data_IF_030415139307
#
_entry.id   IF_030415139307
#
_cell.length_a   1.000
_cell.length_b   1.000
_cell.length_c   1.000
_cell.angle_alpha   90.00
_cell.angle_beta   90.00
_cell.angle_gamma   90.00
#
_symmetry.space_group_name_H-M   'P 1'
#
loop_
_entity.id
_entity.type
_entity.pdbx_description
1 polymer ?
#
# COMPACT_ATOMS: atom_id res chain seq x y z
N UNK A 1 -137.25 4.61 33.87
CA UNK A 1 -136.42 3.81 34.90
C UNK A 1 -135.39 3.06 34.29
N UNK A 2 -136.08 2.42 33.12
CA UNK A 2 -134.89 1.58 32.00
C UNK A 2 -133.72 2.51 31.28
N UNK A 3 -133.97 3.53 30.64
CA UNK A 3 -132.85 4.32 29.84
C UNK A 3 -131.70 4.48 31.15
N UNK A 4 -132.42 5.23 32.39
CA UNK A 4 -131.23 5.72 33.41
C UNK A 4 -130.11 4.56 33.81
N UNK A 5 -131.09 3.67 34.02
CA UNK A 5 -130.31 2.21 33.92
C UNK A 5 -129.52 1.63 32.88
N UNK A 6 -129.68 2.07 31.87
CA UNK A 6 -128.92 1.43 30.65
C UNK A 6 -128.03 2.28 30.45
N UNK A 7 -128.04 4.07 30.45
CA UNK A 7 -126.96 4.70 30.40
C UNK A 7 -125.96 4.35 31.81
N UNK A 8 -126.40 4.13 33.14
CA UNK A 8 -125.45 3.52 34.02
C UNK A 8 -124.11 2.67 33.61
N UNK A 9 -125.10 1.62 33.29
CA UNK A 9 -124.31 0.28 32.46
C UNK A 9 -123.30 0.53 31.00
N UNK A 10 -123.49 1.37 30.65
CA UNK A 10 -122.99 1.86 29.60
C UNK A 10 -121.88 2.33 30.23
N UNK A 11 -121.65 3.43 31.20
CA UNK A 11 -120.91 4.22 31.85
C UNK A 11 -119.87 3.33 32.38
N UNK A 12 -120.42 2.27 33.32
CA UNK A 12 -120.26 1.66 34.11
C UNK A 12 -118.73 0.64 33.45
N UNK A 13 -119.39 0.11 32.34
CA UNK A 13 -118.89 -0.26 31.51
C UNK A 13 -117.74 -0.01 31.03
N UNK A 14 -117.46 1.36 30.46
CA UNK A 14 -116.99 2.14 29.79
C UNK A 14 -115.92 2.69 31.36
N UNK A 15 -115.98 2.71 32.57
CA UNK A 15 -115.33 2.74 33.76
C UNK A 15 -114.12 1.35 33.38
N UNK A 16 -115.11 0.66 33.57
CA UNK A 16 -113.97 -0.65 33.98
C UNK A 16 -113.33 -1.30 32.30
N UNK A 17 -113.69 -0.68 31.33
CA UNK A 17 -112.54 -1.02 30.35
C UNK A 17 -111.08 0.46 30.34
N UNK A 18 -111.71 1.26 30.78
CA UNK A 18 -110.62 2.36 30.96
C UNK A 18 -109.79 1.97 32.20
N UNK A 19 -110.25 1.48 33.37
CA UNK A 19 -109.51 0.81 34.32
C UNK A 19 -108.62 -0.50 33.80
N UNK A 20 -109.37 -1.54 33.55
CA UNK A 20 -108.51 -2.66 32.53
C UNK A 20 -107.29 -2.11 31.65
N UNK A 21 -107.51 -1.10 30.84
CA UNK A 21 -106.42 -0.31 30.05
C UNK A 21 -105.41 0.37 30.86
N UNK A 22 -105.83 0.90 32.01
CA UNK A 22 -104.92 2.21 32.79
C UNK A 22 -103.97 0.87 33.55
N UNK A 23 -104.57 -0.26 34.19
CA UNK A 23 -104.00 -1.61 35.09
C UNK A 23 -103.01 -1.59 33.67
N UNK A 24 -103.31 -2.15 33.15
CA UNK A 24 -102.36 -2.88 31.35
C UNK A 24 -101.02 -1.67 31.07
N UNK A 25 -101.64 -0.38 31.17
CA UNK A 25 -100.41 0.81 31.15
C UNK A 25 -99.47 0.38 32.26
N UNK A 26 -100.36 0.52 33.43
CA UNK A 26 -99.19 0.50 34.62
C UNK A 26 -98.54 -0.70 34.37
N UNK A 27 -99.04 -1.85 34.22
CA UNK A 27 -97.83 -2.78 34.18
C UNK A 27 -96.81 -3.30 33.06
N UNK A 28 -97.44 -1.93 32.30
CA UNK A 28 -96.41 -1.61 30.97
C UNK A 28 -95.28 -0.22 31.40
N UNK A 29 -95.45 0.29 32.01
CA UNK A 29 -94.85 1.13 32.26
C UNK A 29 -93.90 0.53 33.92
N UNK A 30 -94.27 -0.23 34.55
CA UNK A 30 -93.76 -0.53 35.78
C UNK A 30 -92.38 -1.84 34.74
N UNK A 31 -93.03 -2.52 33.89
CA UNK A 31 -92.11 -3.71 33.03
C UNK A 31 -91.07 -3.08 32.47
N UNK A 32 -91.86 -2.09 31.76
CA UNK A 32 -90.45 -0.49 31.36
C UNK A 32 -89.56 -0.01 32.38
N UNK A 33 -89.65 0.06 33.27
CA UNK A 33 -89.12 0.54 34.49
C UNK A 33 -88.01 -0.51 35.12
N UNK A 34 -88.26 -1.87 34.93
CA UNK A 34 -87.68 -2.84 35.40
C UNK A 34 -86.93 -3.24 34.19
N UNK A 35 -87.16 -3.40 32.71
CA UNK A 35 -86.29 -3.70 32.09
C UNK A 35 -85.67 -2.45 31.18
N UNK A 36 -86.06 -1.30 31.72
CA UNK A 36 -85.41 -0.44 31.70
C UNK A 36 -83.68 -0.29 32.86
N UNK A 37 -82.47 -0.17 31.51
CA UNK A 37 -81.29 -0.07 32.38
C UNK A 37 -81.41 0.96 33.08
N UNK A 38 -81.05 1.41 34.51
CA UNK A 38 -80.98 2.50 35.10
C UNK A 38 -80.59 3.70 34.15
N UNK A 39 -81.86 4.77 34.13
CA UNK A 39 -81.43 5.90 33.57
C UNK A 39 -80.89 7.16 34.27
N UNK A 40 -79.11 6.32 34.02
CA UNK A 40 -78.39 7.78 34.04
C UNK A 40 -78.73 9.01 32.99
N UNK A 41 -78.39 9.69 34.12
CA UNK A 41 -78.96 11.41 33.05
C UNK A 41 -77.77 11.77 31.74
N UNK A 42 -78.50 11.36 30.27
CA UNK A 42 -77.44 11.18 29.58
C UNK A 42 -77.01 10.29 28.78
N UNK A 43 -77.83 9.90 28.14
CA UNK A 43 -78.48 8.33 26.92
C UNK A 43 -76.45 7.80 26.70
N UNK A 44 -75.97 7.33 27.72
CA UNK A 44 -74.80 6.12 27.07
C UNK A 44 -75.35 4.82 26.71
N UNK A 45 -74.94 4.93 25.49
CA UNK A 45 -75.28 3.68 24.57
C UNK A 45 -74.16 3.02 25.12
N UNK A 46 -74.38 1.94 25.01
CA UNK A 46 -73.62 0.82 25.09
C UNK A 46 -72.34 0.59 24.52
N UNK A 47 -70.90 1.37 24.88
CA UNK A 47 -69.96 1.11 24.29
C UNK A 47 -69.31 -0.15 24.57
N UNK A 48 -69.91 -0.96 25.02
CA UNK A 48 -68.48 -2.10 25.52
C UNK A 48 -67.98 -3.06 24.36
N UNK A 49 -69.17 -2.78 22.67
CA UNK A 49 -68.35 -3.44 22.28
C UNK A 49 -66.89 -2.60 21.27
N UNK A 50 -67.29 -1.43 21.26
CA UNK A 50 -66.09 -0.56 20.78
C UNK A 50 -64.60 -0.77 21.61
N UNK A 51 -65.19 -0.60 23.12
CA UNK A 51 -64.01 -1.10 23.83
C UNK A 51 -62.97 -2.43 23.49
N UNK A 52 -63.35 -3.47 23.12
CA UNK A 52 -63.18 -4.59 22.82
C UNK A 52 -62.29 -4.12 21.21
N UNK A 53 -62.75 -3.81 20.58
CA UNK A 53 -61.90 -3.70 19.34
C UNK A 53 -61.04 -2.87 19.60
N UNK A 54 -61.42 -1.57 20.33
CA UNK A 54 -59.69 0.17 20.46
C UNK A 54 -58.95 -1.19 21.18
N UNK A 55 -59.18 -1.88 21.92
CA UNK A 55 -58.33 -2.98 23.38
C UNK A 55 -57.57 -4.06 22.34
N UNK A 56 -57.88 -4.55 21.29
CA UNK A 56 -57.71 -5.44 20.05
C UNK A 56 -56.37 -3.96 19.34
N UNK A 57 -56.96 -3.01 18.81
CA UNK A 57 -56.02 -2.22 18.13
C UNK A 57 -54.84 -1.73 18.84
N UNK A 58 -55.16 -1.08 20.30
CA UNK A 58 -53.95 -0.74 21.03
C UNK A 58 -53.02 -2.15 21.43
N UNK A 59 -53.21 -3.43 20.98
CA UNK A 59 -52.53 -4.47 21.68
C UNK A 59 -51.64 -4.63 20.38
N UNK A 60 -52.26 -4.59 18.90
CA UNK A 60 -51.80 -4.84 17.60
C UNK A 60 -50.57 -3.52 17.18
N UNK A 61 -51.44 -2.51 17.78
CA UNK A 61 -49.85 -1.54 17.79
C UNK A 61 -48.89 -1.41 18.88
N UNK A 62 -49.35 -1.86 20.10
CA UNK A 62 -48.11 -1.95 21.05
C UNK A 62 -47.12 -3.29 20.12
N UNK A 63 -47.61 -4.24 19.72
CA UNK A 63 -47.19 -5.41 19.14
C UNK A 63 -46.40 -5.10 18.06
N UNK A 64 -46.96 -3.77 17.02
CA UNK A 64 -45.95 -3.58 15.73
C UNK A 64 -44.94 -2.51 16.70
N UNK A 65 -44.92 -1.45 17.46
CA UNK A 65 -44.06 -1.26 18.07
C UNK A 65 -42.78 -2.10 18.52
N UNK A 66 -43.27 -3.38 19.71
CA UNK A 66 -42.12 -4.03 19.81
C UNK A 66 -41.62 -4.63 18.42
N UNK A 67 -42.16 -4.89 17.55
CA UNK A 67 -41.85 -5.69 16.28
C UNK A 67 -40.43 -4.60 16.08
N UNK A 68 -41.00 -3.29 15.49
CA UNK A 68 -40.18 -2.07 15.11
C UNK A 68 -39.05 -2.30 15.29
N UNK A 69 -38.89 -2.36 16.80
CA UNK A 69 -37.51 -2.16 17.79
C UNK A 69 -36.83 -3.45 17.66
N UNK A 70 -37.64 -4.61 17.35
CA UNK A 70 -36.36 -5.65 17.51
C UNK A 70 -35.76 -5.69 15.97
N UNK A 71 -36.68 -5.05 14.89
CA UNK A 71 -36.35 -5.12 13.58
C UNK A 71 -34.96 -4.05 13.52
N UNK A 72 -35.33 -3.20 14.06
CA UNK A 72 -33.97 -2.06 14.03
C UNK A 72 -32.92 -2.57 14.91
N UNK A 73 -33.03 -3.19 16.10
CA UNK A 73 -31.76 -3.66 16.45
C UNK A 73 -31.31 -4.71 16.00
N UNK A 74 -31.80 -5.47 14.98
CA UNK A 74 -31.24 -6.62 14.39
C UNK A 74 -30.81 -6.06 12.64
N UNK A 75 -31.51 -4.82 12.19
CA UNK A 75 -30.81 -3.78 11.55
C UNK A 75 -29.21 -3.29 11.62
N UNK A 76 -29.17 -2.79 12.91
CA UNK A 76 -28.02 -2.01 13.32
C UNK A 76 -27.01 -3.14 13.63
N UNK A 77 -27.49 -4.35 14.49
CA UNK A 77 -26.39 -5.29 14.48
C UNK A 77 -25.68 -5.91 12.99
N UNK A 78 -26.79 -6.13 12.22
CA UNK A 78 -26.22 -6.52 11.08
C UNK A 78 -25.06 -5.69 9.98
N UNK A 79 -25.69 -4.16 10.19
CA UNK A 79 -24.65 -2.79 9.80
C UNK A 79 -23.72 -3.05 10.81
N UNK A 80 -23.27 -3.17 11.86
CA UNK A 80 -22.23 -3.30 12.84
C UNK A 80 -21.12 -4.26 12.23
N UNK A 81 -21.89 -5.00 12.26
CA UNK A 81 -21.33 -6.69 12.01
C UNK A 81 -20.80 -6.80 10.39
N UNK A 82 -21.32 -6.02 9.62
CA UNK A 82 -20.49 -6.03 7.86
C UNK A 82 -19.35 -4.89 7.74
N UNK A 83 -19.55 -3.42 8.88
CA UNK A 83 -18.43 -2.95 9.04
C UNK A 83 -17.48 -3.19 9.81
N UNK A 84 -17.77 -4.34 10.41
CA UNK A 84 -16.50 -5.11 11.54
C UNK A 84 -15.80 -6.04 9.96
N UNK A 85 -16.67 -6.56 9.58
CA UNK A 85 -15.92 -7.57 8.38
C UNK A 85 -15.26 -6.44 7.54
N UNK A 86 -15.72 -5.37 7.11
CA UNK A 86 -14.81 -4.39 5.83
C UNK A 86 -13.65 -4.51 6.61
N UNK A 87 -13.40 -3.84 7.72
CA UNK A 87 -12.15 -3.25 8.33
C UNK A 87 -11.07 -4.29 8.50
N UNK A 88 -11.90 -5.62 9.02
CA UNK A 88 -11.06 -6.71 8.84
C UNK A 88 -10.74 -7.01 7.36
N UNK A 89 -11.29 -7.61 6.94
CA UNK A 89 -11.07 -7.51 4.67
C UNK A 89 -9.89 -6.53 4.46
N UNK A 90 -9.99 -4.72 5.27
CA UNK A 90 -8.91 -3.86 4.64
C UNK A 90 -7.46 -4.15 5.75
N UNK A 91 -7.52 -4.50 6.82
CA UNK A 91 -6.40 -4.88 7.52
C UNK A 91 -5.65 -6.08 6.77
N UNK A 92 -6.55 -7.06 6.32
CA UNK A 92 -5.74 -7.99 6.08
C UNK A 92 -5.24 -8.01 4.35
N UNK A 93 -5.71 -7.06 4.03
CA UNK A 93 -5.12 -6.65 2.48
C UNK A 93 -4.14 -5.91 2.84
N UNK A 94 -4.06 -4.97 4.20
CA UNK A 94 -2.46 -4.65 4.11
C UNK A 94 -1.83 -5.27 4.25
N UNK A 95 -2.00 -6.50 5.48
CA UNK A 95 -0.90 -7.03 5.61
C UNK A 95 -0.61 -8.19 4.54
N UNK A 96 -1.48 -8.31 3.37
CA UNK A 96 -0.74 -9.08 2.17
C UNK A 96 -0.23 -8.07 1.39
N UNK A 97 -0.30 -6.72 1.45
CA UNK A 97 0.79 -6.08 0.48
C UNK A 97 1.86 -6.15 1.20
N UNK A 98 2.18 -5.49 2.68
CA UNK A 98 3.11 -5.96 3.13
C UNK A 98 4.02 -7.20 3.06
N UNK A 99 3.12 -8.15 2.84
CA UNK A 99 3.90 -9.33 2.78
C UNK A 99 4.16 -9.69 1.32
N UNK A 100 3.90 -8.84 0.21
CA UNK A 100 3.97 -8.85 -0.90
C UNK A 100 5.00 -8.11 -1.45
N UNK A 101 5.43 -6.85 -1.02
CA UNK A 101 6.24 -5.83 -1.05
C UNK A 101 7.67 -6.76 -0.52
N UNK A 102 7.60 -7.23 0.46
CA UNK A 102 8.78 -7.60 1.43
C UNK A 102 9.23 -9.20 0.61
N UNK A 103 8.19 -10.04 0.01
CA UNK A 103 8.73 -11.10 -1.04
C UNK A 103 9.14 -10.33 -2.44
N UNK A 104 8.71 -9.22 -3.09
CA UNK A 104 9.47 -8.97 -3.74
C UNK A 104 10.85 -8.22 -3.60
N UNK A 105 11.04 -8.14 -2.26
CA UNK A 105 12.60 -7.58 -2.04
C UNK A 105 13.44 -8.55 -2.00
N UNK A 106 13.06 -9.40 -0.99
CA UNK A 106 13.90 -11.03 -0.68
C UNK A 106 14.15 -11.83 -2.53
N UNK A 107 13.16 -11.13 -2.98
CA UNK A 107 13.24 -12.20 -4.39
C UNK A 107 14.99 -11.00 -5.21
N UNK A 108 14.11 -9.87 -5.28
CA UNK A 108 15.42 -9.62 -5.56
C UNK A 108 16.76 -9.65 -5.35
N UNK A 109 16.94 -9.43 -3.61
CA UNK A 109 18.41 -10.32 -3.29
C UNK A 109 18.56 -11.40 -3.58
N UNK A 110 17.92 -12.26 -3.79
CA UNK A 110 18.20 -13.74 -4.42
C UNK A 110 18.48 -13.51 -5.37
N UNK A 111 17.90 -12.50 -6.37
CA UNK A 111 18.50 -13.26 -7.34
C UNK A 111 19.85 -12.62 -7.84
N UNK A 112 20.03 -11.26 -6.73
CA UNK A 112 21.48 -10.81 -6.90
C UNK A 112 22.28 -11.73 -6.60
N UNK A 113 22.43 -12.68 -5.41
CA UNK A 113 23.57 -13.58 -4.94
C UNK A 113 23.26 -14.74 -5.79
N UNK A 114 21.90 -14.95 -6.31
CA UNK A 114 22.34 -16.01 -7.38
C UNK A 114 23.45 -15.77 -9.04
N UNK A 115 22.92 -14.57 -9.07
CA UNK A 115 23.63 -13.70 -10.36
C UNK A 115 25.68 -14.36 -9.80
N UNK A 116 25.48 -13.66 -8.49
CA UNK A 116 27.04 -13.82 -7.81
C UNK A 116 27.75 -14.65 -8.00
N UNK A 117 26.79 -16.14 -7.09
CA UNK A 117 26.95 -17.41 -7.42
C UNK A 117 27.61 -17.57 -8.45
N UNK A 118 26.79 -17.56 -9.54
CA UNK A 118 27.08 -17.86 -11.44
C UNK A 118 28.48 -17.37 -11.67
N UNK A 119 28.52 -16.29 -11.50
CA UNK A 119 29.37 -15.26 -11.60
C UNK A 119 31.24 -15.98 -11.32
N UNK A 120 30.86 -16.40 -9.94
CA UNK A 120 31.59 -16.98 -8.87
C UNK A 120 32.60 -18.13 -9.70
N UNK A 121 30.93 -19.28 -9.56
CA UNK A 121 31.25 -20.31 -10.41
C UNK A 121 32.15 -20.09 -11.63
N UNK A 122 32.09 -19.19 -12.49
CA UNK A 122 32.61 -18.78 -14.26
C UNK A 122 33.95 -18.97 -13.70
N UNK A 123 34.65 -17.93 -12.61
CA UNK A 123 35.77 -17.88 -12.45
C UNK A 123 36.32 -18.93 -11.84
N UNK A 124 36.06 -19.56 -11.01
CA UNK A 124 36.36 -21.10 -10.28
C UNK A 124 36.64 -21.84 -11.80
N UNK A 125 35.85 -22.25 -12.42
CA UNK A 125 36.09 -22.71 -14.01
C UNK A 125 37.41 -22.13 -15.09
N UNK A 126 37.07 -21.02 -14.60
CA UNK A 126 38.39 -20.19 -15.48
C UNK A 126 39.49 -20.80 -14.75
N UNK A 127 39.70 -20.68 -13.38
CA UNK A 127 41.19 -20.70 -12.71
C UNK A 127 41.57 -22.17 -12.77
N UNK A 128 40.30 -23.29 -12.82
CA UNK A 128 41.10 -24.57 -12.84
C UNK A 128 41.67 -24.70 -14.39
N UNK A 129 40.78 -24.06 -15.26
CA UNK A 129 41.33 -24.29 -16.93
C UNK A 129 43.13 -24.02 -16.49
N UNK A 130 43.48 -22.90 -16.24
CA UNK A 130 44.44 -22.05 -16.38
C UNK A 130 45.55 -22.49 -15.33
N UNK A 131 45.18 -23.52 -13.91
CA UNK A 131 46.03 -24.23 -13.09
C UNK A 131 46.41 -25.53 -14.09
N UNK A 132 45.53 -26.54 -14.83
CA UNK A 132 45.65 -27.80 -15.91
C UNK A 132 46.87 -26.93 -16.77
N UNK A 133 46.61 -25.92 -17.40
CA UNK A 133 47.59 -25.41 -18.00
C UNK A 133 49.05 -25.24 -17.82
N UNK A 134 48.81 -24.52 -16.70
CA UNK A 134 50.72 -24.32 -15.84
C UNK A 134 50.75 -25.67 -15.34
N UNK A 135 49.97 -26.45 -15.13
CA UNK A 135 50.67 -28.03 -14.81
C UNK A 135 51.05 -28.75 -15.78
N UNK A 136 50.63 -28.18 -16.77
CA UNK A 136 50.78 -29.16 -17.87
C UNK A 136 52.29 -28.10 -18.49
N UNK A 137 52.46 -27.00 -18.38
CA UNK A 137 54.19 -26.26 -18.67
C UNK A 137 54.62 -26.66 -17.88
N UNK A 138 54.91 -27.57 -16.56
CA UNK A 138 55.23 -27.50 -15.88
C UNK A 138 55.68 -28.98 -16.37
N UNK A 139 55.03 -29.86 -16.05
CA UNK A 139 55.20 -31.40 -16.48
C UNK A 139 56.43 -31.17 -17.86
N UNK A 140 55.99 -30.45 -18.91
CA UNK A 140 56.87 -30.22 -20.14
C UNK A 140 57.71 -29.61 -20.14
N UNK A 141 58.25 -28.78 -18.95
CA UNK A 141 59.42 -28.09 -18.91
C UNK A 141 59.93 -29.28 -17.70
N UNK A 142 59.91 -29.89 -17.18
CA UNK A 142 60.23 -31.41 -16.26
C UNK A 142 61.16 -32.38 -17.16
N UNK A 143 60.16 -32.81 -18.43
CA UNK A 143 60.55 -33.58 -19.10
C UNK A 143 61.93 -33.22 -20.19
N UNK A 144 61.53 -31.72 -20.63
CA UNK A 144 62.77 -30.78 -21.35
C UNK A 144 64.19 -31.11 -20.38
N UNK A 145 64.08 -30.58 -18.76
CA UNK A 145 64.64 -30.93 -18.57
C UNK A 145 65.73 -32.26 -18.08
N UNK A 146 65.08 -33.33 -18.05
CA UNK A 146 65.21 -34.72 -18.12
C UNK A 146 66.15 -35.19 -19.35
N UNK A 147 65.19 -34.72 -20.35
CA UNK A 147 66.15 -35.25 -21.62
C UNK A 147 67.31 -34.49 -21.60
N UNK A 148 67.30 -32.82 -21.42
CA UNK A 148 68.85 -32.39 -21.45
C UNK A 148 69.67 -33.01 -20.50
N UNK A 149 69.72 -33.33 -19.59
CA UNK A 149 70.24 -33.74 -18.59
C UNK A 149 70.85 -35.33 -19.02
N UNK A 150 70.01 -36.00 -19.29
CA UNK A 150 70.34 -37.41 -19.99
C UNK A 150 71.22 -37.15 -21.37
N UNK A 151 70.90 -36.56 -21.63
CA UNK A 151 72.10 -35.70 -23.18
C UNK A 151 73.18 -35.66 -22.70
N UNK A 152 73.47 -34.93 -21.91
CA UNK A 152 74.70 -34.09 -21.16
C UNK A 152 75.17 -35.39 -19.99
N UNK A 153 75.05 -36.30 -19.86
CA UNK A 153 75.28 -37.39 -19.26
C UNK A 153 75.88 -38.22 -19.82
N UNK A 154 75.50 -38.73 -21.13
CA UNK A 154 75.45 -39.19 -22.50
C UNK A 154 76.95 -38.61 -23.08
N UNK A 155 76.69 -37.23 -23.11
CA UNK A 155 78.00 -36.46 -24.42
C UNK A 155 79.21 -36.82 -22.63
N UNK A 156 78.85 -36.90 -21.47
CA UNK A 156 80.39 -36.43 -20.88
C UNK A 156 80.67 -38.09 -20.97
N UNK A 157 79.95 -39.35 -20.83
CA UNK A 157 80.18 -40.81 -20.91
C UNK A 157 80.96 -40.79 -22.51
N UNK A 158 80.53 -40.14 -23.54
CA UNK A 158 81.48 -40.46 -24.32
C UNK A 158 82.49 -39.78 -24.61
N UNK A 159 82.51 -38.39 -24.00
CA UNK A 159 83.75 -37.55 -23.95
C UNK A 159 84.61 -38.00 -23.10
N UNK A 160 84.50 -38.86 -21.70
CA UNK A 160 85.60 -39.99 -21.35
C UNK A 160 85.82 -40.72 -21.83
N UNK A 161 84.94 -41.61 -22.86
CA UNK A 161 84.94 -42.66 -23.44
C UNK A 161 86.47 -42.42 -24.68
N UNK A 162 86.10 -41.10 -25.27
CA UNK A 162 86.94 -40.78 -26.11
C UNK A 162 88.62 -40.07 -26.07
N UNK A 163 88.60 -39.36 -24.56
CA UNK A 163 89.42 -39.66 -23.75
C UNK A 163 90.65 -40.08 -23.13
N UNK A 164 90.41 -41.52 -23.51
CA UNK A 164 91.23 -42.46 -23.48
C UNK A 164 91.60 -43.18 -24.53
N UNK A 165 91.43 -42.46 -26.17
CA UNK A 165 92.77 -42.48 -27.15
C UNK A 165 93.14 -41.46 -27.89
N UNK A 166 94.50 -41.54 -27.72
CA UNK A 166 94.78 -40.39 -27.95
C UNK A 166 94.87 -40.63 -29.85
N UNK A 167 94.46 -39.09 -29.99
CA UNK A 167 94.06 -38.81 -31.02
C UNK A 167 94.99 -37.28 -31.77
N UNK A 168 95.77 -37.19 -32.53
CA UNK A 168 96.82 -36.22 -33.27
C UNK A 168 95.94 -35.46 -34.03
N UNK A 169 96.01 -34.70 -34.22
CA UNK A 169 95.06 -33.41 -34.95
C UNK A 169 95.79 -33.15 -36.25
N UNK A 170 95.14 -33.32 -37.17
CA UNK A 170 95.92 -32.99 -38.72
C UNK A 170 95.01 -31.98 -39.32
N UNK A 171 95.19 -30.79 -39.24
CA UNK A 171 94.61 -29.36 -39.94
C UNK A 171 94.13 -30.01 -41.28
N UNK A 172 93.18 -29.76 -41.88
CA UNK A 172 93.50 -29.94 -43.16
C UNK A 172 92.44 -28.52 -43.37
N UNK A 173 92.89 -27.73 -44.01
CA UNK A 173 92.41 -25.83 -44.38
C UNK A 173 91.68 -26.49 -45.98
N UNK A 174 90.63 -26.79 -45.35
CA UNK A 174 89.39 -25.98 -46.77
C UNK A 174 89.10 -24.78 -47.08
N UNK A 175 89.06 -24.48 -48.11
CA UNK A 175 89.26 -22.89 -48.65
C UNK A 175 88.00 -22.00 -47.62
N UNK A 176 89.20 -21.24 -47.26
CA UNK A 176 88.32 -20.08 -46.01
C UNK A 176 86.43 -19.95 -46.28
N UNK A 177 85.67 -20.21 -45.87
CA UNK A 177 84.39 -19.34 -45.63
C UNK A 177 84.97 -18.08 -45.54
N UNK A 178 84.21 -17.37 -46.41
CA UNK A 178 84.69 -15.89 -45.98
C UNK A 178 83.90 -15.04 -44.74
N UNK A 179 84.35 -15.04 -43.72
CA UNK A 179 84.40 -14.64 -42.12
C UNK A 179 83.20 -13.61 -42.95
N UNK A 180 83.92 -12.58 -43.26
CA UNK A 180 82.67 -11.58 -43.97
C UNK A 180 81.02 -11.68 -44.46
N UNK A 181 81.32 -12.33 -45.45
CA UNK A 181 80.01 -12.70 -45.87
C UNK A 181 79.17 -13.94 -44.80
N UNK A 182 79.28 -14.32 -44.01
CA UNK A 182 78.63 -15.07 -42.84
C UNK A 182 78.35 -14.43 -41.62
N UNK A 183 79.12 -13.19 -41.57
CA UNK A 183 78.88 -12.13 -40.49
C UNK A 183 77.74 -11.06 -40.94
N UNK A 184 77.92 -11.11 -42.69
CA UNK A 184 77.09 -9.85 -43.24
C UNK A 184 75.29 -10.76 -43.42
N UNK A 185 75.57 -12.45 -43.36
CA UNK A 185 74.24 -13.38 -43.48
C UNK A 185 73.84 -13.03 -42.08
N UNK A 186 74.58 -13.57 -41.02
CA UNK A 186 74.14 -13.32 -39.55
C UNK A 186 73.20 -11.84 -39.23
N UNK A 187 74.08 -10.93 -39.45
CA UNK A 187 72.88 -9.44 -39.60
C UNK A 187 72.31 -9.07 -40.02
N UNK A 188 72.23 -9.82 -41.35
CA UNK A 188 70.84 -9.59 -42.68
C UNK A 188 69.51 -10.45 -41.67
N UNK A 189 69.64 -11.95 -40.84
CA UNK A 189 68.91 -12.58 -39.95
C UNK A 189 68.54 -11.68 -39.36
N UNK A 190 69.49 -11.32 -38.10
CA UNK A 190 69.58 -10.45 -36.92
C UNK A 190 68.47 -8.89 -37.34
N UNK A 191 68.91 -8.41 -38.20
CA UNK A 191 67.81 -7.13 -39.02
C UNK A 191 66.43 -7.90 -39.25
N UNK A 192 66.30 -9.13 -39.98
CA UNK A 192 65.22 -9.28 -40.04
C UNK A 192 64.42 -9.76 -38.96
N UNK A 193 64.74 -10.48 -37.77
CA UNK A 193 64.26 -10.81 -36.43
C UNK A 193 63.46 -9.70 -35.88
N UNK A 194 64.56 -8.34 -35.90
CA UNK A 194 64.46 -7.26 -35.11
C UNK A 194 63.25 -6.51 -35.78
N UNK A 195 63.21 -6.44 -37.47
CA UNK A 195 62.23 -5.52 -37.91
C UNK A 195 60.68 -6.29 -37.59
N UNK A 196 60.98 -8.03 -37.81
CA UNK A 196 60.05 -8.79 -37.58
C UNK A 196 58.82 -8.38 -36.06
N UNK A 197 60.25 -8.53 -34.98
CA UNK A 197 59.96 -8.17 -33.55
C UNK A 197 59.21 -6.68 -33.66
N UNK A 198 59.55 -5.75 -34.42
CA UNK A 198 59.25 -4.64 -34.26
C UNK A 198 57.61 -4.24 -34.86
N UNK A 199 57.59 -5.01 -36.01
CA UNK A 199 55.98 -5.22 -36.89
C UNK A 199 55.27 -5.80 -35.73
N UNK A 200 55.57 -7.06 -35.31
CA UNK A 200 54.77 -7.82 -33.79
C UNK A 200 54.30 -6.97 -32.94
N UNK A 201 54.80 -6.21 -32.36
CA UNK A 201 54.52 -5.44 -31.40
C UNK A 201 53.52 -4.04 -31.74
N UNK A 202 53.81 -3.53 -33.01
CA UNK A 202 52.77 -2.50 -33.21
C UNK A 202 51.92 -2.84 -33.92
N UNK A 203 51.68 -4.33 -34.48
CA UNK A 203 50.32 -5.08 -34.14
C UNK A 203 49.52 -5.09 -33.03
N UNK A 204 50.38 -5.90 -32.48
CA UNK A 204 50.34 -6.38 -30.77
C UNK A 204 49.57 -5.28 -30.32
N UNK A 205 50.20 -3.74 -30.10
CA UNK A 205 49.50 -2.98 -29.46
C UNK A 205 48.53 -1.94 -30.38
N UNK A 206 48.51 -1.87 -31.59
CA UNK A 206 47.13 -1.57 -32.47
C UNK A 206 45.82 -2.03 -32.20
N UNK A 207 46.08 -3.93 -31.80
CA UNK A 207 45.21 -5.03 -31.77
C UNK A 207 44.67 -4.72 -30.05
N UNK A 208 45.49 -4.48 -28.95
CA UNK A 208 45.04 -3.99 -27.94
C UNK A 208 44.72 -2.38 -27.76
N UNK A 209 44.98 -1.60 -28.37
CA UNK A 209 44.43 -0.22 -28.60
C UNK A 209 43.04 0.34 -29.21
N UNK A 210 42.81 -1.01 -29.96
CA UNK A 210 41.08 -0.82 -30.66
C UNK A 210 40.60 -1.93 -30.25
N UNK A 211 41.09 -3.07 -29.31
CA UNK A 211 40.01 -3.56 -28.26
C UNK A 211 39.56 -2.93 -26.71
N UNK A 212 40.38 -1.75 -26.21
CA UNK A 212 39.52 -1.01 -26.19
C UNK A 212 39.01 0.26 -26.11
N UNK A 213 39.51 0.36 -27.09
CA UNK A 213 38.77 1.52 -27.41
C UNK A 213 37.13 0.90 -28.08
N UNK A 214 36.68 -0.08 -28.36
CA UNK A 214 35.49 -0.31 -28.82
C UNK A 214 34.99 -0.93 -27.20
N UNK A 215 35.42 -1.59 -26.56
CA UNK A 215 35.11 -1.64 -24.80
C UNK A 215 34.87 -0.58 -23.96
N UNK A 216 35.74 0.70 -24.46
CA UNK A 216 34.76 2.32 -24.15
C UNK A 216 33.72 2.25 -25.13
N UNK A 217 33.89 2.15 -26.19
CA UNK A 217 32.45 2.64 -26.85
C UNK A 217 31.32 2.22 -26.73
N UNK A 218 31.69 0.84 -26.22
CA UNK A 218 30.43 -0.13 -26.25
C UNK A 218 30.16 0.19 -24.49
N UNK A 219 30.70 0.94 -23.72
CA UNK A 219 30.39 1.05 -22.13
C UNK A 219 30.00 2.40 -22.28
N UNK A 220 30.11 3.46 -23.41
CA UNK A 220 29.87 4.94 -23.03
C UNK A 220 28.41 4.86 -23.93
N UNK A 221 27.74 3.76 -24.48
CA UNK A 221 26.68 3.11 -25.29
C UNK A 221 26.03 2.97 -24.08
N UNK A 222 26.35 2.07 -23.50
CA UNK A 222 24.85 1.48 -22.59
C UNK A 222 24.99 2.55 -21.31
N UNK A 223 25.82 3.27 -20.81
CA UNK A 223 25.45 4.50 -20.31
C UNK A 223 24.56 5.28 -20.80
N UNK A 224 25.02 5.92 -22.10
CA UNK A 224 24.00 6.79 -22.99
C UNK A 224 22.89 6.36 -22.93
N UNK A 225 22.22 4.91 -23.32
CA UNK A 225 20.81 4.26 -23.31
C UNK A 225 20.29 4.57 -21.94
N UNK A 226 21.09 4.15 -20.79
CA UNK A 226 20.35 4.04 -19.27
C UNK A 226 20.05 5.40 -19.08
N UNK A 227 20.67 6.29 -19.25
CA UNK A 227 20.88 7.59 -19.23
C UNK A 227 19.18 8.39 -20.07
N UNK A 228 18.66 8.08 -21.27
CA UNK A 228 17.88 8.66 -22.02
C UNK A 228 16.84 7.14 -21.47
N UNK A 229 16.63 6.31 -20.91
CA UNK A 229 15.69 5.80 -20.19
C UNK A 229 15.26 6.07 -18.78
N UNK A 230 16.41 6.43 -17.93
CA UNK A 230 15.98 7.36 -16.90
C UNK A 230 15.35 8.52 -17.30
N UNK A 231 15.86 9.74 -18.27
CA UNK A 231 15.54 11.14 -18.39
C UNK A 231 13.83 10.76 -18.98
N UNK A 232 13.30 9.53 -19.63
CA UNK A 232 12.42 9.10 -20.19
C UNK A 232 11.16 9.41 -19.00
N UNK A 233 11.68 8.02 -18.20
CA UNK A 233 11.04 7.71 -16.92
C UNK A 233 10.66 9.29 -16.08
N UNK A 234 11.48 10.11 -16.00
CA UNK A 234 11.48 11.53 -15.37
C UNK A 234 10.40 12.11 -16.26
N UNK A 235 10.38 12.31 -17.33
CA UNK A 235 9.79 13.30 -18.14
C UNK A 235 8.06 12.74 -18.36
N UNK A 236 8.02 11.49 -18.00
CA UNK A 236 6.89 11.03 -17.62
C UNK A 236 6.12 11.24 -16.17
N UNK A 237 7.00 10.84 -14.73
CA UNK A 237 6.58 11.34 -13.49
C UNK A 237 6.33 13.01 -13.59
N UNK A 238 6.89 13.62 -14.49
CA UNK A 238 6.59 14.72 -14.22
C UNK A 238 5.14 15.18 -15.48
N UNK A 239 5.18 14.50 -16.49
CA UNK A 239 3.86 14.76 -16.86
C UNK A 239 2.67 14.29 -16.33
N UNK A 240 2.82 13.30 -15.51
CA UNK A 240 1.39 12.60 -14.21
C UNK A 240 1.64 13.76 -13.16
N UNK A 241 2.59 13.73 -12.54
CA UNK A 241 2.55 15.37 -11.51
C UNK A 241 1.96 16.63 -12.22
N UNK A 242 2.28 17.16 -13.39
CA UNK A 242 1.26 17.98 -14.20
C UNK A 242 0.14 17.72 -14.41
N UNK A 243 -0.53 16.78 -14.52
CA UNK A 243 -2.09 16.41 -14.81
C UNK A 243 -2.91 16.26 -13.45
N UNK A 244 -2.09 15.90 -12.52
CA UNK A 244 -2.89 15.95 -11.09
C UNK A 244 -2.87 17.07 -10.75
N UNK A 245 -1.77 17.98 -10.65
CA UNK A 245 -2.05 19.04 -10.52
C UNK A 245 -3.51 20.22 -11.70
N UNK A 246 -3.40 20.00 -12.74
CA UNK A 246 -4.54 20.22 -13.33
C UNK A 246 -5.82 19.90 -13.26
N UNK A 247 -6.07 18.75 -12.89
CA UNK A 247 -7.00 17.81 -12.51
C UNK A 247 -7.67 19.00 -10.70
N UNK A 248 -5.97 19.03 -9.96
CA UNK A 248 -6.91 19.35 -8.69
C UNK A 248 -7.08 20.70 -8.75
N UNK A 249 -6.98 21.32 -9.72
CA UNK A 249 -7.23 22.78 -10.14
C UNK A 249 -8.38 22.90 -10.63
N UNK A 250 -8.65 22.28 -11.52
CA UNK A 250 -10.31 21.78 -12.17
C UNK A 250 -11.38 21.49 -11.37
N UNK A 251 -11.39 20.92 -10.05
CA UNK A 251 -12.20 20.72 -9.20
C UNK A 251 -11.98 21.28 -8.07
N UNK A 252 -11.34 22.27 -7.91
CA UNK A 252 -11.21 23.31 -7.12
C UNK A 252 -12.29 24.90 -7.68
N UNK A 253 -11.73 24.77 -8.71
CA UNK A 253 -12.74 25.60 -9.83
C UNK A 253 -14.44 25.15 -9.69
N UNK A 254 -14.38 23.92 -9.81
CA UNK A 254 -15.88 23.19 -9.81
C UNK A 254 -16.52 23.46 -8.36
N UNK A 255 -15.67 23.19 -7.24
CA UNK A 255 -16.36 23.33 -6.14
C UNK A 255 -16.51 25.18 -5.70
N UNK A 256 -15.27 25.67 -5.87
CA UNK A 256 -16.06 27.25 -5.91
C UNK A 256 -17.62 27.67 -6.45
N UNK A 257 -17.98 26.98 -7.82
CA UNK A 257 -18.94 27.45 -8.42
C UNK A 257 -20.20 26.62 -7.94
N UNK A 258 -19.73 25.32 -7.23
CA UNK A 258 -20.63 25.03 -6.36
C UNK A 258 -21.26 25.34 -4.83
N UNK A 259 -19.93 25.82 -4.40
CA UNK A 259 -20.43 27.23 -2.85
C UNK A 259 -21.33 28.16 -3.87
N UNK A 260 -21.09 28.94 -4.53
CA UNK A 260 -21.31 30.41 -4.86
C UNK A 260 -22.72 29.44 -5.35
N UNK A 261 -23.29 28.47 -6.29
CA UNK A 261 -24.59 28.01 -6.15
C UNK A 261 -25.28 27.95 -4.77
N UNK A 262 -24.48 26.88 -3.61
CA UNK A 262 -25.45 27.02 -2.57
C UNK A 262 -25.44 28.12 -1.80
N UNK A 263 -24.87 29.45 -1.18
CA UNK A 263 -25.25 30.33 -0.91
C UNK A 263 -26.19 31.15 -1.68
N UNK A 264 -26.16 31.18 -2.98
CA UNK A 264 -27.03 31.37 -3.67
C UNK A 264 -28.70 30.81 -3.10
N UNK A 265 -28.45 29.67 -3.32
CA UNK A 265 -29.58 28.71 -2.73
C UNK A 265 -30.13 29.02 -1.49
N UNK A 266 -29.29 29.07 -0.14
CA UNK A 266 -29.32 29.17 1.06
C UNK A 266 -30.04 30.87 1.36
N UNK A 267 -29.75 31.67 0.69
CA UNK A 267 -30.01 33.35 0.29
C UNK A 267 -31.77 32.93 -0.16
N UNK A 268 -31.82 32.32 -1.00
CA UNK A 268 -33.12 32.21 -1.39
C UNK A 268 -34.38 31.13 -0.68
N UNK A 269 -33.70 30.60 -0.01
CA UNK A 269 -34.46 29.57 1.34
C UNK A 269 -35.12 30.69 2.26
N UNK A 270 -34.03 31.80 2.68
CA UNK A 270 -33.60 32.54 3.30
C UNK A 270 -35.26 33.44 3.13
N UNK A 271 -35.01 33.84 2.24
CA UNK A 271 -36.11 34.95 1.63
C UNK A 271 -37.22 34.20 1.78
N UNK A 272 -37.35 32.63 1.17
CA UNK A 272 -38.69 32.42 1.50
C UNK A 272 -39.69 31.89 3.13
N UNK A 273 -38.38 32.21 3.84
CA UNK A 273 -38.87 31.63 4.99
C UNK A 273 -39.19 32.80 5.76
N UNK A 274 -38.79 33.99 5.00
CA UNK A 274 -39.58 35.75 5.68
C UNK A 274 -40.66 35.75 4.99
N UNK A 275 -41.01 35.33 3.95
CA UNK A 275 -42.15 35.92 2.75
C UNK A 275 -43.43 35.14 4.11
N UNK A 276 -42.61 33.78 4.36
CA UNK A 276 -43.73 32.77 5.27
C UNK A 276 -44.08 33.00 6.43
N UNK A 277 -42.92 33.55 6.92
CA UNK A 277 -43.36 34.22 8.35
C UNK A 277 -43.71 35.67 8.40
N UNK A 278 -43.60 36.16 7.55
CA UNK A 278 -44.31 37.45 7.38
C UNK A 278 -45.55 37.60 6.74
N UNK A 279 -46.45 36.76 6.08
CA UNK A 279 -47.63 35.98 5.51
C UNK A 279 -48.28 35.63 6.69
N UNK A 280 -47.64 34.63 7.84
CA UNK A 280 -48.48 34.80 9.24
C UNK A 280 -48.23 35.67 10.06
N UNK A 281 -47.48 36.43 9.64
CA UNK A 281 -47.98 37.98 10.85
C UNK A 281 -49.10 38.75 10.28
N UNK A 282 -49.20 38.80 8.90
CA UNK A 282 -49.95 39.63 8.35
C UNK A 282 -52.07 39.38 8.47
N UNK A 283 -52.12 38.34 9.34
CA UNK A 283 -53.89 38.27 9.26
C UNK A 283 -54.23 38.74 10.90
N UNK A 284 -53.57 40.25 10.80
CA UNK A 284 -54.28 40.67 12.36
C UNK A 284 -54.12 41.84 11.94
N UNK A 285 -55.25 42.86 12.03
CA UNK A 285 -55.78 44.22 11.99
C UNK A 285 -55.03 45.08 11.61
N UNK A 286 -55.74 46.36 10.42
CA UNK A 286 -55.00 47.66 10.11
C UNK A 286 -55.49 48.44 11.39
N UNK A 287 -54.39 49.23 11.28
CA UNK A 287 -54.35 50.62 11.96
C UNK A 287 -53.52 51.45 11.40
N UNK A 288 -54.11 52.80 10.70
CA UNK A 288 -53.28 53.68 9.98
C UNK A 288 -52.72 54.68 11.32
N UNK A 289 -51.65 54.96 10.05
CA UNK A 289 -50.89 56.52 10.44
C UNK A 289 -50.12 56.60 9.81
N UNK A 290 -50.19 57.49 8.59
CA UNK A 290 -49.33 58.50 8.13
C UNK A 290 -47.47 58.73 7.78
N UNK A 291 -47.25 59.18 6.88
CA UNK A 291 -46.01 58.95 6.07
C UNK A 291 -45.26 60.50 6.60
N UNK A 292 -43.93 60.58 6.63
CA UNK A 292 -43.40 62.12 7.12
C UNK A 292 -41.94 61.81 7.43
N UNK A 293 -40.89 61.90 6.73
CA UNK A 293 -39.52 62.43 6.80
C UNK A 293 -38.25 62.44 7.74
N UNK A 294 -37.70 62.73 7.88
CA UNK A 294 -35.69 62.48 7.65
C UNK A 294 -34.91 61.10 8.64
N UNK A 295 -33.74 60.99 8.57
CA UNK A 295 -32.56 61.97 8.19
C UNK A 295 -31.40 60.62 7.81
N UNK A 296 -30.52 61.05 7.41
CA UNK A 296 -29.06 60.86 7.39
C UNK A 296 -28.03 60.21 8.05
N UNK A 297 -27.63 59.20 7.29
CA UNK A 297 -26.07 58.98 8.31
C UNK A 297 -26.09 57.31 8.75
N UNK A 298 -25.16 57.10 8.55
CA UNK A 298 -23.53 57.19 7.89
C UNK A 298 -22.89 55.42 7.98
N UNK A 299 -21.88 55.50 7.63
CA UNK A 299 -20.17 54.22 7.37
C UNK A 299 -21.21 53.26 6.99
N UNK A 300 -19.95 52.27 6.42
CA UNK A 300 -18.47 52.31 5.84
C UNK A 300 -18.34 51.36 5.17
N UNK A 301 -17.60 51.45 3.34
CA UNK A 301 -17.45 50.42 2.81
C UNK A 301 -15.66 49.97 3.10
N UNK A 302 -15.74 48.39 3.00
CA UNK A 302 -14.57 48.22 3.16
C UNK A 302 -14.65 47.05 2.02
N UNK A 303 -13.34 47.16 1.23
CA UNK A 303 -13.20 46.53 0.24
C UNK A 303 -11.77 46.15 0.57
N UNK A 304 -11.33 44.77 0.36
CA UNK A 304 -9.99 44.32 0.61
C UNK A 304 -9.48 43.24 -0.17
N UNK A 305 -8.67 43.34 -1.28
CA UNK A 305 -7.88 42.27 -2.17
C UNK A 305 -6.74 42.26 -1.19
N UNK A 306 -5.87 41.21 -1.50
CA UNK A 306 -5.42 40.71 -0.73
C UNK A 306 -3.56 41.83 -0.64
N UNK A 307 -2.15 41.33 -0.15
CA UNK A 307 -2.01 40.02 -0.77
C UNK A 307 -0.83 38.61 -0.04
N UNK A 308 -0.26 37.92 -0.37
CA UNK A 308 0.28 36.74 0.86
C UNK A 308 1.93 37.15 1.47
N UNK A 309 2.20 36.61 1.83
CA UNK A 309 3.83 35.91 2.29
C UNK A 309 3.75 34.46 2.82
N UNK A 310 4.69 33.86 2.25
CA UNK A 310 6.05 33.10 2.07
C UNK A 310 6.19 32.42 3.87
N UNK A 311 6.31 31.40 3.78
CA UNK A 311 7.53 30.30 4.08
C UNK A 311 7.64 30.35 5.71
N UNK A 312 7.15 29.36 6.18
CA UNK A 312 8.09 28.57 7.00
C UNK A 312 8.23 26.79 7.49
N UNK A 313 9.06 26.38 7.17
CA UNK A 313 9.04 24.41 7.61
C UNK A 313 9.63 24.05 9.20
N UNK A 314 8.73 22.93 9.17
CA UNK A 314 8.91 22.38 10.58
C UNK A 314 8.06 21.02 10.14
N UNK A 315 8.40 19.83 10.01
CA UNK A 315 9.04 19.01 10.80
C UNK A 315 8.18 18.53 11.84
N UNK A 316 7.83 17.59 11.78
CA UNK A 316 6.72 17.03 13.31
C UNK A 316 6.61 15.41 12.86
N UNK A 317 7.29 14.79 14.08
CA UNK A 317 6.68 13.27 13.86
C UNK A 317 5.50 12.74 14.73
N UNK A 318 5.05 11.85 13.63
CA UNK A 318 3.49 11.52 14.10
C UNK A 318 3.79 10.59 15.18
N UNK A 319 4.31 10.57 16.08
CA UNK A 319 3.97 9.83 17.82
C UNK A 319 2.30 8.95 17.99
N UNK A 320 2.81 7.81 17.66
CA UNK A 320 1.51 6.87 18.20
C UNK A 320 0.87 7.45 19.59
N UNK A 321 -0.26 7.24 19.52
CA UNK A 321 -0.89 6.44 20.48
C UNK A 321 -2.25 6.13 20.35
N UNK A 322 -2.52 4.30 20.31
CA UNK A 322 -2.60 4.08 21.85
C UNK A 322 -3.95 3.40 21.47
N UNK A 323 -4.34 2.40 21.53
CA UNK A 323 -5.79 2.41 22.18
C UNK A 323 -5.51 0.44 22.55
N UNK A 324 -5.89 0.09 24.03
CA UNK A 324 -6.30 -0.48 24.51
C UNK A 324 -6.86 -2.00 24.24
N UNK A 325 -6.39 -3.41 24.15
CA UNK A 325 -6.74 -4.59 23.81
C UNK A 325 -6.94 -5.41 24.79
N UNK A 326 -7.79 -5.73 26.03
CA UNK A 326 -8.13 -6.54 27.39
C UNK A 326 -7.21 -7.58 26.89
N UNK A 327 -7.02 -7.84 27.80
CA UNK A 327 -6.51 -9.72 28.43
C UNK A 327 -7.46 -10.49 28.56
N UNK A 328 -7.68 -11.67 27.69
CA UNK A 328 -7.87 -13.14 27.83
C UNK A 328 -6.93 -14.31 28.25
N UNK A 329 -6.79 -14.78 29.09
CA UNK A 329 -5.64 -15.55 29.46
C UNK A 329 -5.67 -16.84 28.80
N UNK A 330 -4.61 -17.28 28.33
CA UNK A 330 -4.42 -18.77 27.70
C UNK A 330 -2.84 -19.20 27.96
N UNK A 331 -2.60 -20.02 28.85
CA UNK A 331 -1.23 -20.13 29.08
C UNK A 331 -0.61 -21.76 28.16
N UNK A 332 1.06 -21.27 27.41
CA UNK A 332 1.73 -22.16 27.53
C UNK A 332 2.61 -22.06 26.61
N UNK A 333 3.64 -21.71 26.81
CA UNK A 333 4.86 -22.63 26.20
C UNK A 333 5.91 -21.70 24.96
N UNK A 334 6.57 -20.06 25.47
CA UNK A 334 7.14 -19.77 24.49
C UNK A 334 8.17 -19.77 25.12
N UNK A 335 9.67 -20.91 24.30
CA UNK A 335 10.83 -20.51 24.48
C UNK A 335 11.67 -19.02 24.07
N UNK A 336 11.65 -18.22 24.91
CA UNK A 336 12.23 -17.28 24.38
C UNK A 336 13.93 -16.95 24.04
N UNK A 337 13.81 -17.48 22.79
CA UNK A 337 15.13 -17.70 22.38
C UNK A 337 15.67 -16.23 22.00
N UNK A 338 17.07 -15.83 23.21
CA UNK A 338 17.80 -14.67 23.45
C UNK A 338 18.84 -14.54 22.09
N UNK A 339 18.74 -13.38 21.22
CA UNK A 339 19.65 -13.65 20.40
C UNK A 339 20.56 -12.81 20.79
N UNK A 340 22.06 -13.50 20.49
CA UNK A 340 23.15 -12.46 21.35
C UNK A 340 24.02 -12.38 19.76
N UNK A 341 24.56 -11.03 19.84
CA UNK A 341 25.35 -10.74 19.07
C UNK A 341 26.93 -11.01 19.29
N UNK A 342 27.35 -12.21 18.48
CA UNK A 342 29.13 -11.84 18.76
C UNK A 342 30.02 -10.80 17.94
N UNK A 343 30.74 -9.68 18.97
CA UNK A 343 31.71 -8.86 18.31
C UNK A 343 33.23 -9.59 18.75
N UNK A 344 33.13 -9.57 17.42
CA UNK A 344 35.33 -10.37 17.11
C UNK A 344 36.05 -8.90 16.45
N UNK A 345 36.87 -8.87 17.66
CA UNK A 345 37.89 -7.40 17.41
C UNK A 345 39.44 -8.17 17.15
N UNK A 346 39.36 -8.01 15.61
CA UNK A 346 40.56 -8.22 14.86
C UNK A 346 41.72 -7.38 14.61
N UNK A 347 43.09 -8.00 15.10
CA UNK A 347 43.90 -7.14 14.49
C UNK A 347 45.00 -8.01 13.56
N UNK A 348 45.08 -6.93 12.66
CA UNK A 348 45.95 -7.37 11.32
C UNK A 348 47.15 -6.40 11.58
N UNK A 349 48.42 -7.07 11.36
CA UNK A 349 49.83 -6.60 11.33
C UNK A 349 50.10 -6.71 9.70
N UNK A 350 50.27 -5.53 9.68
CA UNK A 350 50.58 -5.12 7.66
C UNK A 350 52.18 -5.23 7.48
N UNK A 351 52.76 -5.42 6.48
CA UNK A 351 53.77 -5.20 6.00
C UNK A 351 53.72 -3.65 5.60
N UNK A 352 55.51 -3.92 5.20
CA UNK A 352 55.81 -1.87 4.47
C UNK A 352 54.86 -1.79 3.18
N UNK A 353 54.56 -2.73 2.72
CA UNK A 353 53.49 -2.45 1.35
C UNK A 353 51.92 -2.44 1.83
N UNK A 354 51.65 -2.60 2.73
CA UNK A 354 49.95 -2.46 2.99
C UNK A 354 49.36 -4.06 3.18
N UNK A 355 50.46 -4.93 2.71
CA UNK A 355 49.59 -6.40 2.70
C UNK A 355 49.49 -7.26 3.99
N UNK A 356 48.69 -7.60 4.52
CA UNK A 356 48.53 -8.67 5.88
C UNK A 356 49.12 -9.44 6.08
N UNK A 357 50.02 -9.60 6.48
CA UNK A 357 50.98 -10.48 7.06
C UNK A 357 50.69 -11.52 8.68
N UNK A 358 49.82 -10.95 9.31
CA UNK A 358 48.93 -11.83 10.02
C UNK A 358 48.07 -11.73 10.65
N UNK A 359 46.75 -12.21 11.24
CA UNK A 359 45.60 -11.94 11.32
C UNK A 359 44.94 -12.47 12.58
N UNK A 360 45.24 -11.66 13.61
CA UNK A 360 44.52 -12.51 14.64
C UNK A 360 43.49 -12.34 15.95
N UNK A 361 42.77 -13.07 16.68
CA UNK A 361 41.54 -12.68 17.04
C UNK A 361 41.31 -11.74 18.44
N UNK A 362 41.58 -10.80 18.88
CA UNK A 362 42.18 -10.02 20.21
C UNK A 362 41.05 -10.22 21.01
N UNK A 363 39.44 -10.40 21.04
CA UNK A 363 38.79 -10.72 22.01
C UNK A 363 37.97 -11.11 20.63
N UNK A 364 36.91 -11.73 22.08
CA UNK A 364 35.36 -11.62 21.10
C UNK A 364 34.05 -11.65 22.75
N UNK A 365 33.58 -10.90 22.54
CA UNK A 365 32.29 -10.52 23.16
C UNK A 365 31.13 -10.60 22.93
N UNK A 366 30.44 -11.79 23.54
CA UNK A 366 29.05 -11.79 23.68
C UNK A 366 28.11 -10.73 24.31
N UNK A 367 27.31 -9.96 23.32
CA UNK A 367 26.53 -9.01 23.94
C UNK A 367 24.97 -9.65 23.77
N UNK A 368 24.31 -9.62 24.70
CA UNK A 368 22.79 -10.03 24.50
C UNK A 368 21.60 -9.10 23.64
N UNK A 369 21.70 -8.76 22.39
CA UNK A 369 20.56 -8.21 21.97
C UNK A 369 18.94 -8.22 22.95
N UNK A 370 18.82 -6.91 23.85
CA UNK A 370 17.67 -7.15 24.26
C UNK A 370 16.76 -6.06 23.63
#
# INVERSE_FOLDING_TARGET
MQNLNDRLASYLAKVHALEEANSDLELKIRNWYEKAPPRTNGGLHDYSKYYASIDDLRNKASLLLFLKEVLRKQIISATINNASIILQIDNARLAADDFRMKHENELFLRQSVDADINGLRKVLDELAINKSDLEMQIESLTEELAFLKKNHEEEIKTLQGTRSGILNVEMNAAPGINLTTLLNKMRAEYEGLAEQNRKEAETWFNEKRQSLETTLAETEGRYCTQLSQIQGLISNVESQVQQVRDDMESQNADYSQLLDIKIRLENEIETYRQLIDGEASNSGYSSSRDPGSRNVGSGSGVRVSGPGAKGSGSGTELSSRGATATQTNATSGDKESKKTRVIKTIVEELDECGRVTSSKVQSVEEKLVI
#
